data_IF_529506739297
#
_entry.id   IF_529506739297
#
_cell.length_a   1.000
_cell.length_b   1.000
_cell.length_c   1.000
_cell.angle_alpha   90.00
_cell.angle_beta   90.00
_cell.angle_gamma   90.00
#
_symmetry.space_group_name_H-M   'P 1'
#
loop_
_entity.id
_entity.type
_entity.pdbx_description
1 polymer ?
#
# COMPACT_ATOMS: atom_id res chain seq x y z
N UNK A 1 11.76 -22.21 5.10
CA UNK A 1 11.62 -22.59 6.31
C UNK A 1 9.87 -22.90 6.69
N UNK A 2 9.81 -23.82 6.11
CA UNK A 2 8.73 -24.51 6.10
C UNK A 2 8.73 -26.48 6.73
N UNK A 3 9.94 -26.72 7.34
CA UNK A 3 10.21 -28.09 7.40
C UNK A 3 9.94 -28.55 9.15
N UNK A 4 9.47 -27.67 9.75
CA UNK A 4 9.57 -27.85 11.14
C UNK A 4 8.22 -27.73 12.29
N UNK A 5 7.31 -27.70 12.12
CA UNK A 5 6.06 -27.63 12.45
C UNK A 5 4.94 -28.63 11.97
N UNK A 6 5.42 -29.38 12.77
CA UNK A 6 3.86 -30.63 12.76
C UNK A 6 4.56 -31.46 13.99
N UNK A 7 3.28 -30.78 14.97
CA UNK A 7 3.13 -31.31 16.46
C UNK A 7 2.23 -30.44 16.95
N UNK A 8 1.08 -30.10 17.43
CA UNK A 8 0.61 -29.53 18.85
C UNK A 8 -0.90 -30.02 18.24
N UNK A 9 -1.64 -30.93 19.31
CA UNK A 9 -2.86 -31.87 19.22
C UNK A 9 -3.81 -30.25 19.84
N UNK A 10 -5.12 -30.30 19.39
CA UNK A 10 -6.07 -29.00 20.17
C UNK A 10 -6.88 -30.35 21.13
N UNK A 11 -7.37 -30.20 22.31
CA UNK A 11 -7.81 -30.60 22.50
C UNK A 11 -9.55 -30.35 22.69
N UNK A 12 -10.43 -31.11 22.89
CA UNK A 12 -11.99 -31.12 23.01
C UNK A 12 -12.52 -30.28 23.54
N UNK A 13 -13.69 -29.97 22.88
CA UNK A 13 -14.87 -28.88 23.58
C UNK A 13 -16.33 -29.14 23.19
N UNK A 14 -17.12 -30.24 24.01
CA UNK A 14 -18.36 -30.87 23.09
C UNK A 14 -19.29 -29.35 22.97
N UNK A 15 -19.98 -29.81 21.44
CA UNK A 15 -21.56 -28.88 21.64
C UNK A 15 -22.25 -28.95 20.30
N UNK A 16 -23.10 -29.93 20.26
CA UNK A 16 -24.07 -30.77 19.18
C UNK A 16 -24.40 -29.39 17.75
N UNK A 17 -23.83 -30.12 16.92
CA UNK A 17 -24.24 -29.33 15.49
C UNK A 17 -24.23 -30.32 14.48
N UNK A 18 -25.13 -30.66 14.13
CA UNK A 18 -24.85 -32.09 12.68
C UNK A 18 -23.92 -31.58 11.69
N UNK A 19 -22.64 -32.03 12.28
CA UNK A 19 -21.84 -31.74 11.34
C UNK A 19 -21.86 -32.29 9.79
N UNK A 20 -22.20 -32.34 8.46
CA UNK A 20 -21.66 -32.78 7.61
C UNK A 20 -20.35 -33.12 7.87
N UNK A 21 -20.20 -34.15 8.11
CA UNK A 21 -18.94 -35.31 7.94
C UNK A 21 -18.04 -34.91 6.91
N UNK A 22 -17.57 -33.43 6.13
CA UNK A 22 -16.23 -33.46 5.32
C UNK A 22 -15.24 -34.22 6.00
N UNK A 23 -14.72 -35.12 5.55
CA UNK A 23 -13.64 -35.89 6.03
C UNK A 23 -12.42 -34.90 6.95
N UNK A 24 -12.28 -34.66 7.77
CA UNK A 24 -11.16 -34.28 8.76
C UNK A 24 -9.68 -34.45 7.91
N UNK A 25 -9.62 -35.81 7.29
CA UNK A 25 -8.28 -35.76 6.35
C UNK A 25 -8.23 -35.23 5.14
N UNK A 26 -9.12 -34.73 4.52
CA UNK A 26 -9.43 -33.72 3.07
C UNK A 26 -9.18 -32.17 3.20
N UNK A 27 -9.81 -31.88 4.76
CA UNK A 27 -9.55 -30.22 5.21
C UNK A 27 -7.95 -30.05 5.26
N UNK A 28 -7.55 -31.37 5.93
CA UNK A 28 -5.82 -31.24 6.38
C UNK A 28 -5.25 -31.25 4.85
N UNK A 29 -5.63 -32.15 3.82
CA UNK A 29 -5.20 -31.97 2.67
C UNK A 29 -5.08 -30.64 2.06
N UNK A 30 -6.36 -29.85 1.66
CA UNK A 30 -6.40 -28.81 0.99
C UNK A 30 -5.82 -27.56 1.88
N UNK A 31 -5.80 -27.86 3.00
CA UNK A 31 -4.82 -27.02 4.20
C UNK A 31 -2.75 -26.93 3.59
N UNK A 32 -2.85 -28.23 3.06
CA UNK A 32 -0.99 -28.78 2.79
C UNK A 32 -1.46 -27.76 1.26
N UNK A 33 -2.18 -28.08 0.73
CA UNK A 33 -1.89 -27.91 -0.81
C UNK A 33 -1.97 -26.60 -0.53
N UNK A 34 -2.99 -25.82 -0.16
CA UNK A 34 -2.53 -23.85 -0.22
C UNK A 34 -1.54 -23.47 0.27
N UNK A 35 -0.72 -24.38 1.53
CA UNK A 35 0.08 -23.68 1.73
C UNK A 35 1.55 -24.13 0.75
N UNK A 36 1.65 -25.13 -0.04
CA UNK A 36 2.72 -25.02 -1.11
C UNK A 36 2.27 -23.95 -2.04
N UNK A 37 0.94 -23.83 -2.66
CA UNK A 37 0.96 -22.56 -3.87
C UNK A 37 1.09 -21.51 -3.13
N UNK A 38 1.35 -21.19 -1.47
CA UNK A 38 1.62 -20.16 -0.59
C UNK A 38 2.83 -20.00 -0.59
N UNK A 39 3.20 -21.03 -1.01
CA UNK A 39 4.97 -21.39 -0.21
C UNK A 39 5.84 -20.72 -2.20
N UNK A 40 5.13 -21.43 -3.00
CA UNK A 40 5.17 -21.05 -4.69
C UNK A 40 5.45 -19.31 -5.26
N UNK A 41 4.61 -18.44 -4.34
CA UNK A 41 4.24 -17.16 -5.08
C UNK A 41 5.80 -16.53 -5.13
N UNK A 42 5.67 -16.05 -6.40
CA UNK A 42 6.73 -15.29 -6.83
C UNK A 42 6.86 -13.93 -6.33
N UNK A 43 5.52 -13.28 -5.80
CA UNK A 43 5.34 -11.39 -5.49
C UNK A 43 4.65 -11.51 -3.85
N UNK A 44 5.38 -11.53 -3.08
CA UNK A 44 4.88 -11.38 -1.81
C UNK A 44 3.30 -10.64 -1.71
N UNK A 45 2.92 -9.89 -2.90
CA UNK A 45 2.11 -8.75 -2.68
C UNK A 45 1.25 -9.72 -3.52
N UNK A 46 0.93 -11.33 -3.83
CA UNK A 46 -0.10 -12.09 -4.58
C UNK A 46 -0.71 -13.01 -3.11
N UNK A 47 -0.35 -12.75 -1.94
CA UNK A 47 -0.97 -13.26 -0.48
C UNK A 47 -2.23 -12.20 -0.71
N UNK A 48 -2.66 -12.97 -0.30
CA UNK A 48 -4.50 -12.34 0.08
C UNK A 48 -4.32 -11.38 1.44
N UNK A 49 -5.02 -10.86 1.94
CA UNK A 49 -4.86 -9.96 3.14
C UNK A 49 -5.41 -11.01 4.37
N UNK A 50 -6.48 -11.81 4.30
CA UNK A 50 -7.30 -12.85 5.10
C UNK A 50 -5.84 -13.97 5.67
N UNK A 51 -5.27 -14.28 4.73
CA UNK A 51 -4.26 -15.98 4.64
C UNK A 51 -3.13 -15.11 5.50
N UNK A 52 -2.83 -13.87 5.20
CA UNK A 52 -1.30 -13.08 5.86
C UNK A 52 -1.94 -12.94 7.67
N UNK A 53 -3.33 -12.24 7.61
CA UNK A 53 -3.73 -12.31 9.05
C UNK A 53 -4.15 -13.53 9.78
N UNK A 54 -4.66 -15.04 8.27
CA UNK A 54 -4.99 -16.26 9.59
C UNK A 54 -3.74 -16.88 9.52
N UNK A 55 -2.35 -16.78 9.10
CA UNK A 55 -1.66 -17.88 9.19
C UNK A 55 -0.19 -17.02 9.46
N UNK A 56 -0.05 -15.93 9.06
CA UNK A 56 1.50 -16.01 8.98
C UNK A 56 1.80 -14.31 9.53
N UNK A 57 0.79 -13.28 10.06
CA UNK A 57 1.38 -12.15 11.07
C UNK A 57 2.08 -12.41 12.05
N UNK A 58 1.02 -13.45 12.77
CA UNK A 58 1.33 -13.89 14.35
C UNK A 58 3.03 -14.87 14.36
N UNK A 59 3.43 -15.30 12.64
CA UNK A 59 4.72 -15.66 12.79
C UNK A 59 6.11 -14.86 12.37
N UNK A 60 5.60 -13.71 12.19
CA UNK A 60 7.02 -12.93 11.24
C UNK A 60 6.89 -12.06 12.97
N UNK A 61 8.19 -11.68 13.08
CA UNK A 61 8.59 -10.81 14.27
C UNK A 61 8.24 -9.18 13.89
N UNK A 62 8.42 -8.39 14.59
CA UNK A 62 7.76 -6.93 14.37
C UNK A 62 9.07 -6.36 13.57
N UNK A 63 10.32 -6.60 14.63
CA UNK A 63 11.62 -6.14 13.85
C UNK A 63 12.86 -6.99 13.99
N UNK A 64 13.41 -6.97 13.26
CA UNK A 64 14.81 -7.35 12.89
C UNK A 64 15.95 -6.84 12.69
N UNK A 65 17.31 -6.70 13.35
CA UNK A 65 18.12 -6.27 13.45
C UNK A 65 19.30 -6.85 12.04
N UNK A 66 19.68 -5.46 11.04
CA UNK A 66 20.80 -5.93 10.55
C UNK A 66 21.73 -6.93 10.55
N UNK A 67 22.50 -7.21 11.59
CA UNK A 67 22.96 -8.07 11.87
C UNK A 67 22.37 -9.84 12.25
N UNK A 68 21.17 -9.38 13.30
CA UNK A 68 20.79 -11.03 12.76
C UNK A 68 20.09 -11.43 11.73
N UNK A 69 20.03 -10.46 10.52
CA UNK A 69 19.39 -10.48 9.27
C UNK A 69 20.82 -11.41 8.61
N UNK A 70 22.05 -10.57 8.66
CA UNK A 70 23.04 -10.96 8.00
C UNK A 70 23.07 -12.27 8.55
N UNK A 71 23.45 -12.84 9.74
CA UNK A 71 23.88 -14.21 10.29
C UNK A 71 23.15 -14.86 9.79
N UNK A 72 21.53 -15.13 9.24
CA UNK A 72 20.84 -15.84 9.10
C UNK A 72 20.66 -15.79 7.67
N UNK A 73 20.28 -15.28 6.97
CA UNK A 73 20.21 -14.60 5.58
C UNK A 73 21.40 -14.45 4.25
N UNK A 74 22.22 -14.33 5.25
CA UNK A 74 23.85 -13.70 4.28
C UNK A 74 23.79 -12.37 3.58
N UNK A 75 22.78 -12.44 2.91
CA UNK A 75 22.13 -11.04 1.28
C UNK A 75 20.93 -10.95 1.30
N UNK A 76 20.10 -9.78 0.75
CA UNK A 76 18.60 -9.23 0.11
C UNK A 76 18.58 -9.52 -1.31
N UNK A 77 19.56 -9.94 -1.90
CA UNK A 77 19.60 -10.16 -3.64
C UNK A 77 19.40 -8.73 -3.75
N UNK A 78 19.10 -7.54 -2.95
CA UNK A 78 18.85 -6.37 -3.85
C UNK A 78 20.36 -5.42 -4.36
N UNK A 79 20.74 -5.11 -5.60
CA UNK A 79 21.61 -4.69 -5.79
C UNK A 79 22.15 -3.57 -5.64
N UNK A 80 20.72 -2.59 -5.01
CA UNK A 80 20.48 -1.01 -5.59
C UNK A 80 20.77 -0.83 -3.80
N UNK A 81 20.83 -1.45 -2.46
CA UNK A 81 20.39 -1.25 -1.32
C UNK A 81 21.74 -2.24 -0.53
N UNK A 82 22.15 -1.65 0.55
CA UNK A 82 22.96 -2.49 1.08
C UNK A 82 22.56 -2.47 3.15
N UNK A 83 22.63 -3.74 3.37
CA UNK A 83 22.28 -3.89 4.93
C UNK A 83 22.88 -3.36 6.29
N UNK A 84 22.70 -2.05 6.88
CA UNK A 84 23.55 -1.37 7.53
C UNK A 84 23.14 -2.44 8.95
N UNK A 85 23.76 -2.85 9.61
CA UNK A 85 23.74 -4.25 10.19
C UNK A 85 23.50 -3.56 11.91
N UNK A 86 23.86 -2.26 12.22
CA UNK A 86 23.06 -1.31 13.36
C UNK A 86 21.89 -0.90 13.33
N UNK A 87 21.05 -1.14 11.92
CA UNK A 87 19.71 -1.07 11.71
C UNK A 87 18.66 -1.67 12.63
N UNK A 88 17.72 -1.23 12.69
CA UNK A 88 16.50 -2.09 13.09
C UNK A 88 15.26 -2.20 12.18
N UNK A 89 15.12 -3.65 11.16
CA UNK A 89 14.29 -3.42 10.21
C UNK A 89 12.66 -3.71 10.39
N UNK A 90 11.51 -3.04 10.26
CA UNK A 90 9.95 -2.93 10.67
C UNK A 90 9.76 -4.39 9.81
N UNK A 91 9.70 -5.74 10.02
CA UNK A 91 9.49 -6.70 9.24
C UNK A 91 7.95 -6.85 8.75
N UNK A 92 7.14 -6.93 10.34
CA UNK A 92 5.89 -7.40 9.91
C UNK A 92 4.98 -5.69 9.04
N UNK A 93 5.46 -5.05 9.62
CA UNK A 93 5.24 -3.41 8.68
C UNK A 93 5.20 -3.63 7.15
N UNK A 94 6.80 -3.95 6.68
CA UNK A 94 7.26 -4.42 5.55
C UNK A 94 6.72 -5.04 4.92
N UNK A 95 6.32 -6.26 5.83
CA UNK A 95 5.58 -7.41 4.86
C UNK A 95 3.94 -6.62 4.69
N UNK A 96 3.49 -6.85 5.56
CA UNK A 96 2.06 -6.20 5.47
C UNK A 96 1.89 -5.22 4.70
N UNK A 97 2.00 -4.47 4.06
CA UNK A 97 2.20 -2.98 3.37
C UNK A 97 2.23 -3.73 1.83
N UNK A 98 2.84 -4.22 1.40
CA UNK A 98 2.85 -4.67 -0.22
C UNK A 98 1.43 -5.76 -0.39
N UNK A 99 1.13 -6.24 0.10
CA UNK A 99 -0.34 -7.48 0.74
C UNK A 99 -1.42 -6.45 0.27
N UNK A 100 -1.95 -5.79 1.67
CA UNK A 100 -3.01 -4.77 1.97
C UNK A 100 -2.90 -3.64 1.23
N UNK A 101 -1.52 -3.18 0.59
CA UNK A 101 -1.80 -2.39 -0.80
C UNK A 101 -2.24 -2.71 -2.17
N UNK A 102 -1.95 -4.19 -2.98
CA UNK A 102 -2.17 -4.89 -3.93
C UNK A 102 -3.81 -4.88 -3.62
N UNK A 103 -4.41 -5.07 -2.52
CA UNK A 103 -5.85 -5.62 -2.54
C UNK A 103 -6.06 -3.99 -2.26
N UNK A 104 -5.97 -2.92 -1.65
CA UNK A 104 -6.15 -1.72 -1.54
C UNK A 104 -6.46 -0.84 -3.15
N UNK A 105 -5.22 -1.23 -4.13
CA UNK A 105 -5.20 -0.87 -5.44
C UNK A 105 -6.41 -1.64 -6.11
N UNK A 106 -6.57 -2.83 -6.15
CA UNK A 106 -7.87 -3.77 -7.02
C UNK A 106 -9.28 -3.55 -6.50
N UNK A 107 -9.30 -2.83 -4.95
CA UNK A 107 -10.56 -2.24 -4.93
C UNK A 107 -10.51 -0.93 -5.07
N UNK A 108 -9.55 -0.07 -4.95
CA UNK A 108 -9.60 1.05 -5.79
C UNK A 108 -10.28 1.36 -7.08
N UNK A 109 -9.31 0.54 -7.81
CA UNK A 109 -9.74 0.23 -9.30
C UNK A 109 -11.47 -0.12 -9.44
N UNK A 110 -11.52 -1.16 -8.66
CA UNK A 110 -12.90 -1.31 -8.95
C UNK A 110 -14.36 0.06 -8.27
N UNK A 111 -13.75 0.59 -7.83
CA UNK A 111 -14.35 1.42 -6.97
C UNK A 111 -14.27 2.70 -8.46
N UNK A 112 -13.63 3.06 -8.91
CA UNK A 112 -13.53 4.16 -10.06
C UNK A 112 -13.92 3.65 -11.07
N UNK A 113 -14.45 2.51 -11.04
CA UNK A 113 -15.20 1.72 -12.37
C UNK A 113 -16.84 1.87 -11.59
N UNK A 114 -17.25 2.23 -10.49
CA UNK A 114 -18.45 2.09 -9.92
C UNK A 114 -19.74 3.78 -10.36
N UNK A 115 -20.76 3.29 -10.12
CA UNK A 115 -21.34 4.85 -10.34
C UNK A 115 -20.94 6.04 -9.49
N UNK A 116 -20.65 6.90 -9.91
CA UNK A 116 -20.46 7.92 -8.88
C UNK A 116 -21.17 8.16 -7.92
N UNK A 117 -20.75 8.02 -6.54
CA UNK A 117 -21.49 8.85 -5.85
C UNK A 117 -20.65 9.48 -4.43
N UNK A 118 -21.56 9.74 -3.42
CA UNK A 118 -20.63 10.58 -2.59
C UNK A 118 -20.02 9.26 -1.38
N UNK A 119 -20.31 7.92 -1.05
CA UNK A 119 -20.37 6.98 -0.81
C UNK A 119 -18.91 6.11 -1.49
N UNK A 120 -19.10 6.25 -2.44
CA UNK A 120 -17.82 5.72 -3.53
C UNK A 120 -16.52 6.87 -3.33
N UNK A 121 -16.54 8.15 -3.35
CA UNK A 121 -15.60 9.03 -3.09
C UNK A 121 -15.29 8.73 -1.70
N UNK A 122 -15.90 8.51 -0.74
CA UNK A 122 -15.40 8.61 0.79
C UNK A 122 -14.62 7.35 0.83
N UNK A 123 -14.86 6.16 0.44
CA UNK A 123 -14.59 4.76 0.11
C UNK A 123 -13.45 4.61 -0.65
N UNK A 124 -13.28 5.80 -1.88
CA UNK A 124 -11.79 6.14 -2.26
C UNK A 124 -10.71 6.65 -1.33
N UNK A 125 -11.83 7.76 -0.92
CA UNK A 125 -10.30 8.28 0.29
C UNK A 125 -9.79 7.70 1.02
N UNK A 126 -11.04 6.78 1.99
CA UNK A 126 -10.94 6.13 3.37
C UNK A 126 -9.16 4.92 2.56
N UNK A 127 -9.29 4.26 1.23
CA UNK A 127 -8.15 3.67 0.85
C UNK A 127 -6.91 4.47 0.65
N UNK A 128 -7.23 5.93 0.14
CA UNK A 128 -6.12 6.75 0.22
C UNK A 128 -5.35 6.45 1.58
N UNK A 129 -5.97 7.01 2.69
CA UNK A 129 -5.79 7.62 4.08
C UNK A 129 -5.38 5.79 4.67
N UNK A 130 -5.56 4.88 4.16
CA UNK A 130 -4.93 3.75 4.77
C UNK A 130 -3.44 3.46 4.08
N UNK A 131 -3.57 3.43 2.88
CA UNK A 131 -2.24 3.42 2.22
C UNK A 131 -1.35 4.32 2.65
N UNK A 132 -1.35 5.56 2.68
CA UNK A 132 -0.45 6.76 3.58
C UNK A 132 -0.04 6.17 5.01
N UNK A 133 -1.06 5.50 5.89
CA UNK A 133 -0.50 5.17 7.44
C UNK A 133 0.46 3.65 6.81
N UNK A 134 -0.43 3.18 5.75
CA UNK A 134 0.43 1.83 5.50
C UNK A 134 1.81 2.15 5.14
N UNK A 135 2.16 3.40 4.62
CA UNK A 135 3.18 3.67 4.07
C UNK A 135 4.70 4.00 4.97
N UNK A 136 3.42 5.03 5.85
CA UNK A 136 4.59 5.59 7.25
C UNK A 136 4.84 4.51 7.75
N UNK A 137 3.83 3.63 8.08
CA UNK A 137 4.62 2.12 9.04
C UNK A 137 5.63 1.50 8.60
N UNK A 138 6.17 1.51 7.21
CA UNK A 138 7.39 1.17 6.99
C UNK A 138 8.33 1.98 6.96
N UNK A 139 8.51 3.06 7.59
CA UNK A 139 9.77 4.14 7.78
C UNK A 139 9.88 4.83 6.25
N UNK A 140 8.83 5.06 5.43
CA UNK A 140 8.72 5.39 4.65
C UNK A 140 7.97 6.59 4.39
N UNK A 141 7.39 7.51 5.61
CA UNK A 141 7.11 8.33 5.44
C UNK A 141 7.63 9.98 5.89
N UNK A 142 6.83 10.90 5.89
CA UNK A 142 7.61 11.99 6.11
C UNK A 142 6.67 13.26 7.10
N UNK A 143 7.61 14.27 7.68
CA UNK A 143 6.42 14.94 8.53
C UNK A 143 5.91 15.90 8.19
N UNK A 144 6.43 16.06 6.38
CA UNK A 144 6.16 17.41 5.56
C UNK A 144 4.40 16.55 4.67
N UNK A 145 4.77 15.28 4.62
CA UNK A 145 3.52 14.62 4.00
C UNK A 145 2.59 14.37 4.97
N UNK A 146 2.67 13.82 5.70
CA UNK A 146 1.92 13.80 7.18
C UNK A 146 1.30 14.93 7.51
N UNK A 147 1.47 16.28 8.18
CA UNK A 147 1.22 17.12 7.30
C UNK A 147 0.40 17.73 6.75
N UNK A 148 0.73 17.81 5.30
CA UNK A 148 -0.57 17.76 4.06
C UNK A 148 -1.85 17.25 4.11
N UNK A 149 -1.29 15.82 4.32
CA UNK A 149 -2.29 14.51 4.86
C UNK A 149 -3.51 14.76 5.82
N UNK A 150 -2.54 15.40 6.70
CA UNK A 150 -3.65 15.91 8.14
C UNK A 150 -4.49 17.30 7.81
N UNK A 151 -4.12 18.19 7.00
CA UNK A 151 -4.54 19.34 6.64
C UNK A 151 -5.67 18.96 5.60
N UNK A 152 -5.48 17.93 4.90
CA UNK A 152 -6.56 17.53 4.36
C UNK A 152 -7.63 17.07 5.09
N UNK A 153 -7.43 15.86 6.03
CA UNK A 153 -8.45 15.25 7.02
C UNK A 153 -8.95 16.45 7.47
N UNK A 154 -8.51 17.31 7.89
CA UNK A 154 -9.08 18.74 9.09
C UNK A 154 -10.30 19.69 8.05
N UNK A 155 -9.62 19.53 6.61
CA UNK A 155 -10.76 20.41 5.99
C UNK A 155 -12.00 19.37 5.35
N UNK A 156 -11.55 18.40 5.47
CA UNK A 156 -12.55 17.34 5.25
C UNK A 156 -13.58 17.47 6.60
N UNK A 157 -12.77 17.55 7.60
CA UNK A 157 -13.99 16.80 8.61
C UNK A 157 -14.40 18.24 9.73
N UNK A 158 -13.95 19.80 8.77
CA UNK A 158 -14.25 20.75 9.55
C UNK A 158 -15.99 21.08 9.51
N UNK A 159 -16.56 22.05 10.31
CA UNK A 159 -17.73 21.90 11.03
C UNK A 159 -18.37 23.01 9.65
N UNK A 160 -17.48 23.70 9.26
CA UNK A 160 -18.37 24.74 8.56
C UNK A 160 -18.43 24.68 6.60
N UNK A 161 -17.89 23.12 7.00
CA UNK A 161 -18.32 22.44 5.37
C UNK A 161 -18.92 20.86 5.49
N UNK A 162 -19.39 21.06 6.66
CA UNK A 162 -20.28 19.72 6.93
C UNK A 162 -21.80 20.07 6.07
N UNK A 163 -22.03 21.37 6.15
CA UNK A 163 -23.09 21.73 5.52
C UNK A 163 -23.93 21.69 4.28
N UNK A 164 -22.99 20.09 3.32
CA UNK A 164 -23.24 20.14 1.73
C UNK A 164 -22.40 19.09 1.88
N UNK A 165 -22.69 18.64 0.75
CA UNK A 165 -21.72 17.58 0.20
C UNK A 165 -20.01 17.91 0.28
N UNK A 166 -19.52 17.01 0.56
CA UNK A 166 -18.31 16.82 0.41
C UNK A 166 -17.04 17.16 -0.51
N UNK A 167 -16.34 18.05 -0.02
CA UNK A 167 -15.49 18.64 -1.37
C UNK A 167 -13.67 17.56 -1.36
N UNK A 168 -13.59 17.32 -0.10
CA UNK A 168 -12.39 16.55 -0.62
C UNK A 168 -12.71 15.23 0.35
N UNK A 169 -12.21 14.65 -0.10
CA UNK A 169 -12.40 13.10 0.19
C UNK A 169 -11.50 12.32 1.16
N UNK A 170 -10.03 11.68 0.43
CA UNK A 170 -8.60 11.45 0.66
C UNK A 170 -7.80 11.99 0.51
N UNK A 171 -6.02 11.97 1.28
CA UNK A 171 -5.12 12.14 0.82
C UNK A 171 -4.07 10.87 0.91
N UNK A 172 -3.07 11.14 -0.07
CA UNK A 172 -1.60 9.89 0.09
C UNK A 172 -1.03 10.85 -0.09
N UNK A 173 0.03 10.09 0.48
CA UNK A 173 2.05 10.45 -0.38
C UNK A 173 1.99 9.46 -1.41
N UNK A 174 2.67 10.04 -2.57
CA UNK A 174 3.32 9.52 -3.67
C UNK A 174 4.52 9.32 -3.88
N UNK A 175 5.25 8.87 -5.00
CA UNK A 175 6.36 8.85 -5.35
C UNK A 175 7.16 7.59 -4.80
N UNK A 176 8.46 7.81 -4.94
CA UNK A 176 9.32 6.80 -3.92
C UNK A 176 9.88 7.18 -2.46
N UNK A 177 8.75 8.11 -1.90
CA UNK A 177 8.70 8.19 -0.43
C UNK A 177 10.06 9.32 0.62
N UNK A 178 10.05 9.37 1.69
CA UNK A 178 10.56 10.46 2.26
C UNK A 178 10.36 11.79 1.63
N UNK A 179 9.30 12.11 1.48
CA UNK A 179 8.85 13.55 1.24
C UNK A 179 7.94 13.13 -0.05
N UNK A 180 8.31 14.47 -0.80
CA UNK A 180 7.68 14.75 -2.12
C UNK A 180 6.37 15.09 -2.07
N UNK A 181 5.39 14.62 -2.99
CA UNK A 181 3.95 14.57 -3.05
C UNK A 181 2.57 14.01 -2.52
N UNK A 182 2.05 14.79 -2.04
CA UNK A 182 0.24 14.46 -1.69
C UNK A 182 -0.16 14.61 -2.78
N UNK A 183 -1.27 13.26 -3.12
CA UNK A 183 -2.21 13.07 -4.06
C UNK A 183 -3.37 13.43 -2.74
N UNK A 184 -4.35 14.22 -3.48
CA UNK A 184 -6.01 14.42 -2.78
C UNK A 184 -6.74 14.42 -3.93
N UNK A 185 -7.72 13.51 -3.20
CA UNK A 185 -9.05 13.12 -3.93
C UNK A 185 -10.12 14.05 -3.59
N UNK A 186 -10.61 15.15 -4.50
CA UNK A 186 -11.69 16.04 -4.03
C UNK A 186 -12.85 16.04 -5.35
N UNK A 187 -14.17 16.56 -4.94
CA UNK A 187 -15.22 16.85 -6.14
C UNK A 187 -14.72 17.93 -7.35
N UNK A 188 -15.29 17.63 -7.91
CA UNK A 188 -14.51 18.92 -9.45
C UNK A 188 -15.94 20.15 -8.96
N UNK A 189 -15.43 20.81 -8.50
CA UNK A 189 -16.17 22.19 -7.55
C UNK A 189 -14.74 23.23 -7.37
N UNK A 190 -15.48 24.48 -7.38
CA UNK A 190 -15.21 25.50 -7.06
C UNK A 190 -14.22 25.65 -5.56
N UNK A 191 -14.92 25.31 -4.36
CA UNK A 191 -15.13 24.66 -2.99
C UNK A 191 -14.08 23.69 -2.91
N UNK A 192 -13.95 22.75 -3.58
CA UNK A 192 -12.42 21.61 -3.31
C UNK A 192 -10.97 22.63 -4.17
N UNK A 193 -10.97 23.75 -4.80
CA UNK A 193 -10.25 24.31 -5.10
C UNK A 193 -9.72 25.12 -4.52
N UNK A 194 -10.97 25.73 -3.86
CA UNK A 194 -10.52 27.05 -2.25
C UNK A 194 -9.95 26.30 -1.05
N UNK A 195 -10.56 24.93 -0.83
CA UNK A 195 -9.59 24.40 0.01
C UNK A 195 -8.13 23.98 -0.22
N UNK A 196 -7.91 23.44 -1.62
CA UNK A 196 -6.55 23.31 -1.67
C UNK A 196 -5.60 24.31 -1.47
N UNK A 197 -6.04 25.61 -1.71
CA UNK A 197 -4.99 26.74 -1.96
C UNK A 197 -5.49 27.47 -0.42
N UNK A 198 -5.87 26.62 0.30
CA UNK A 198 -6.07 26.89 1.85
C UNK A 198 -5.06 26.02 2.40
N UNK A 199 -5.15 24.81 2.16
CA UNK A 199 -4.34 23.63 2.60
C UNK A 199 -2.58 24.44 2.19
N UNK A 200 -2.55 24.62 1.00
CA UNK A 200 -1.30 25.07 1.13
C UNK A 200 -0.73 26.48 1.69
N UNK A 201 -1.55 27.75 1.66
CA UNK A 201 -1.54 28.56 2.48
C UNK A 201 -0.98 27.83 4.17
N UNK A 202 -2.03 26.93 4.38
CA UNK A 202 -1.67 26.68 6.10
C UNK A 202 -0.42 26.06 6.33
N UNK A 203 -0.20 25.23 4.85
CA UNK A 203 1.39 24.59 4.93
C UNK A 203 2.41 25.60 5.34
N UNK A 204 2.30 26.42 4.05
CA UNK A 204 3.32 27.57 4.08
C UNK A 204 3.40 28.14 5.27
N UNK A 205 2.27 28.88 5.76
CA UNK A 205 2.25 29.32 7.22
C UNK A 205 3.06 28.60 8.42
N UNK A 206 2.88 26.96 8.28
CA UNK A 206 3.05 26.25 9.53
C UNK A 206 4.97 25.93 8.93
N UNK A 207 5.57 26.13 7.84
CA UNK A 207 6.73 25.27 7.74
C UNK A 207 7.66 26.39 7.00
N UNK A 208 7.08 27.59 6.26
CA UNK A 208 7.89 28.40 5.60
C UNK A 208 8.16 27.74 3.61
N UNK A 209 7.54 26.74 3.78
CA UNK A 209 8.07 26.36 2.43
C UNK A 209 6.35 26.62 1.69
N UNK A 210 5.98 26.76 0.33
CA UNK A 210 5.06 27.06 -0.23
C UNK A 210 4.89 25.65 -1.21
N UNK A 211 4.22 24.65 -1.26
CA UNK A 211 4.09 23.27 -1.95
C UNK A 211 3.66 24.05 -3.34
N UNK A 212 4.17 23.44 -4.75
CA UNK A 212 3.78 23.28 -5.82
C UNK A 212 1.67 22.37 -5.76
N UNK A 213 1.70 23.40 -5.97
CA UNK A 213 -0.32 22.72 -6.72
C UNK A 213 -0.27 22.24 -8.41
N UNK A 214 -0.71 21.36 -8.48
CA UNK A 214 -0.93 20.68 -10.00
C UNK A 214 -2.31 19.90 -10.31
N UNK A 215 -2.46 19.95 -10.89
CA UNK A 215 -3.93 19.05 -11.59
C UNK A 215 -3.64 18.98 -12.96
N UNK A 216 -4.78 17.97 -13.12
CA UNK A 216 -4.72 17.54 -14.82
C UNK A 216 -3.97 15.94 -15.11
N UNK A 217 -4.21 15.50 -16.01
CA UNK A 217 -3.50 14.39 -16.85
C UNK A 217 -2.68 14.86 -17.85
N UNK A 218 -1.12 13.73 -17.73
CA UNK A 218 -0.68 14.24 -19.33
C UNK A 218 -0.92 13.22 -19.97
N UNK A 219 -0.85 13.44 -21.26
CA UNK A 219 -0.66 12.42 -22.67
C UNK A 219 0.59 11.64 -22.17
N UNK A 220 0.27 10.03 -22.36
CA UNK A 220 1.66 9.20 -22.11
C UNK A 220 2.11 9.30 -23.53
N UNK A 221 3.66 8.54 -23.34
CA UNK A 221 4.43 8.58 -24.47
C UNK A 221 3.88 8.04 -25.51
N UNK A 222 3.19 7.32 -25.45
CA UNK A 222 2.27 7.15 -27.03
C UNK A 222 1.52 7.55 -27.58
N UNK A 223 0.94 8.80 -26.78
CA UNK A 223 0.36 9.61 -27.30
C UNK A 223 0.85 11.19 -27.93
N UNK A 224 2.39 11.37 -27.29
CA UNK A 224 3.15 12.11 -27.67
C UNK A 224 4.30 11.96 -28.73
N UNK A 225 4.14 10.54 -29.00
CA UNK A 225 5.43 10.38 -30.24
C UNK A 225 6.60 9.92 -29.31
N UNK A 226 7.46 8.92 -30.23
CA UNK A 226 8.82 8.47 -29.84
C UNK A 226 9.87 8.83 -31.09
N UNK A 227 11.21 8.91 -30.66
CA UNK A 227 12.29 9.38 -31.70
C UNK A 227 12.48 7.63 -31.54
N UNK A 228 12.82 6.95 -32.46
CA UNK A 228 12.89 5.14 -32.96
C UNK A 228 14.83 5.53 -33.16
N UNK A 229 15.72 5.17 -32.53
CA UNK A 229 16.88 5.27 -33.15
C UNK A 229 17.27 3.66 -33.75
N UNK A 230 17.36 3.80 -35.16
CA UNK A 230 18.09 3.29 -35.97
C UNK A 230 19.21 2.46 -36.08
N UNK A 231 20.14 1.55 -35.38
CA UNK A 231 21.52 1.79 -36.22
C UNK A 231 21.46 1.72 -37.33
N UNK A 232 22.85 2.00 -37.83
CA UNK A 232 23.20 2.48 -39.83
C UNK A 232 23.93 0.85 -39.94
N UNK A 233 23.22 0.58 -40.88
CA UNK A 233 23.85 -0.75 -41.14
C UNK A 233 25.37 -0.61 -41.87
N UNK A 234 26.56 -0.93 -41.91
CA UNK A 234 27.59 -1.00 -42.49
C UNK A 234 27.40 -0.87 -43.86
N UNK A 235 27.82 0.10 -44.49
CA UNK A 235 27.62 0.32 -45.88
C UNK A 235 28.51 -1.16 -46.23
N UNK A 236 28.15 -2.14 -47.56
CA UNK A 236 28.66 -2.75 -48.13
C UNK A 236 29.86 -2.46 -48.49
N UNK A 237 31.23 -3.04 -48.28
CA UNK A 237 32.43 -2.91 -48.85
C UNK A 237 32.31 -2.70 -50.42
N UNK A 238 32.87 -2.10 -51.15
CA UNK A 238 33.01 -2.37 -53.01
C UNK A 238 33.77 -3.37 -53.23
#
# INVERSE_FOLDING_TARGET
>A
MASEISSYSLANGNSDWQVCAMNSDEMEKDGRELLEVEASLDYLCNLSPHRYEAVFAKKLPEYITGEAFMEKYVDHEDSVTVIDQKRNYAVRASTRHPIYENFRVKAFKALLSATTSNEQLYALGELMYQCHYSYSACGLGSDGTDRLVKLVQEMQHSKSYRSGNGSLYGAKITGGGSGGTVCVIGSNCLRSSQQILEIQQRYKDATGFMPFIFEGSSPGAAKFGYLKIRRRSPANPI
#
